data_IF_961713974891
#
_entry.id   IF_961713974891
#
_cell.length_a   1.000
_cell.length_b   1.000
_cell.length_c   1.000
_cell.angle_alpha   90.00
_cell.angle_beta   90.00
_cell.angle_gamma   90.00
#
_symmetry.space_group_name_H-M   'P 1'
#
loop_
_entity.id
_entity.type
_entity.pdbx_description
1 polymer ?
#
# COMPACT_ATOMS: atom_id res chain seq x y z
N UNK A 1 -7.91 -40.70 -41.56
CA UNK A 1 -8.89 -38.93 -41.30
C UNK A 1 -8.74 -39.59 -39.52
N UNK A 2 -7.82 -38.70 -39.20
CA UNK A 2 -7.83 -38.80 -37.57
C UNK A 2 -7.49 -37.04 -37.15
N UNK A 3 -8.86 -36.41 -37.07
CA UNK A 3 -8.17 -35.31 -36.51
C UNK A 3 -8.11 -34.78 -34.91
N UNK A 4 -6.68 -34.72 -34.62
CA UNK A 4 -6.25 -34.37 -33.35
C UNK A 4 -6.87 -33.05 -32.97
N UNK A 5 -7.67 -33.24 -31.48
CA UNK A 5 -8.22 -32.17 -30.88
C UNK A 5 -7.27 -30.62 -30.87
N UNK A 6 -7.56 -29.59 -31.44
CA UNK A 6 -6.42 -28.44 -30.90
C UNK A 6 -7.18 -28.27 -29.61
N UNK A 7 -6.06 -28.55 -28.48
CA UNK A 7 -6.52 -27.62 -27.66
C UNK A 7 -5.94 -26.27 -27.77
N UNK A 8 -6.99 -25.49 -27.93
CA UNK A 8 -6.66 -24.08 -28.07
C UNK A 8 -7.07 -23.65 -26.37
N UNK A 9 -5.22 -23.50 -25.81
CA UNK A 9 -5.22 -23.36 -24.42
C UNK A 9 -5.96 -21.77 -24.63
N UNK A 10 -7.20 -21.39 -23.72
CA UNK A 10 -7.68 -20.28 -23.70
C UNK A 10 -7.15 -19.54 -22.54
N UNK A 11 -6.26 -18.49 -23.45
CA UNK A 11 -5.39 -17.87 -22.38
C UNK A 11 -6.40 -16.73 -21.39
N UNK A 12 -5.87 -17.32 -20.01
CA UNK A 12 -6.71 -17.21 -18.99
C UNK A 12 -6.51 -15.68 -18.93
N UNK A 13 -7.65 -14.75 -18.92
CA UNK A 13 -7.21 -13.36 -18.83
C UNK A 13 -6.84 -13.20 -16.81
N UNK A 14 -5.38 -12.03 -17.34
CA UNK A 14 -4.60 -11.85 -15.92
C UNK A 14 -5.90 -10.87 -15.10
N UNK A 15 -5.69 -11.06 -14.00
CA UNK A 15 -6.71 -9.81 -13.65
C UNK A 15 -5.95 -9.40 -12.36
N UNK A 16 -5.45 -8.37 -12.35
CA UNK A 16 -4.89 -7.78 -11.34
C UNK A 16 -5.55 -6.38 -10.29
N UNK A 17 -5.60 -6.78 -8.72
CA UNK A 17 -6.39 -5.64 -8.03
C UNK A 17 -5.42 -4.72 -7.44
N UNK A 18 -5.49 -3.62 -7.14
CA UNK A 18 -5.10 -2.51 -6.26
C UNK A 18 -6.11 -1.85 -5.41
N UNK A 19 -6.00 -1.94 -3.60
CA UNK A 19 -6.38 -1.62 -2.89
C UNK A 19 -5.83 -0.40 -2.13
N UNK A 20 -5.65 0.62 -2.19
CA UNK A 20 -5.53 2.21 -1.65
C UNK A 20 -6.16 1.51 -0.32
N UNK A 21 -5.64 2.43 0.36
CA UNK A 21 -6.50 2.82 1.86
C UNK A 21 -7.27 3.96 1.88
N UNK A 22 -6.46 5.14 2.41
CA UNK A 22 -6.71 6.77 2.56
C UNK A 22 -5.72 7.80 2.93
N UNK A 23 -6.25 9.04 2.52
CA UNK A 23 -4.86 9.73 2.26
C UNK A 23 -4.31 9.84 1.29
N UNK A 24 -4.17 11.33 0.47
CA UNK A 24 -3.36 11.23 -0.51
C UNK A 24 -2.17 10.84 -0.42
N UNK A 25 -1.42 10.70 0.42
CA UNK A 25 -0.33 10.21 0.72
C UNK A 25 -0.14 8.54 0.53
N UNK A 26 -1.17 8.38 0.84
CA UNK A 26 -1.23 6.38 0.54
C UNK A 26 -1.66 6.57 -1.07
N UNK A 27 -2.97 7.19 -1.33
CA UNK A 27 -3.35 7.47 -2.72
C UNK A 27 -2.47 7.30 -4.19
N UNK A 28 -1.81 8.45 -4.25
CA UNK A 28 -0.70 8.70 -4.91
C UNK A 28 0.02 7.23 -5.28
N UNK A 29 1.05 7.39 -4.57
CA UNK A 29 1.57 5.98 -4.77
C UNK A 29 1.17 4.50 -5.51
N UNK A 30 -0.50 4.73 -5.21
CA UNK A 30 -1.14 3.35 -5.53
C UNK A 30 -1.70 4.01 -7.32
N UNK A 31 -1.95 5.27 -7.21
CA UNK A 31 -2.14 5.33 -8.61
C UNK A 31 -1.44 5.63 -9.70
N UNK A 32 0.21 5.62 -9.42
CA UNK A 32 1.08 5.29 -9.86
C UNK A 32 1.40 4.12 -10.43
N UNK A 33 1.38 3.12 -9.29
CA UNK A 33 1.45 1.39 -9.54
C UNK A 33 0.66 1.32 -10.46
N UNK A 34 -0.58 1.65 -10.04
CA UNK A 34 -1.69 1.38 -11.35
C UNK A 34 -1.35 1.70 -12.74
N UNK A 35 -0.75 2.81 -12.55
CA UNK A 35 -0.57 3.72 -13.69
C UNK A 35 0.77 2.99 -14.59
N UNK A 36 1.73 2.63 -14.06
CA UNK A 36 3.03 1.41 -14.53
C UNK A 36 2.71 0.52 -14.75
N UNK A 37 1.61 -0.56 -13.91
CA UNK A 37 1.58 -1.93 -14.08
C UNK A 37 0.57 -1.87 -15.82
N UNK A 38 -0.32 -0.80 -15.80
CA UNK A 38 -1.53 -0.68 -16.88
C UNK A 38 -0.76 -0.57 -17.82
N UNK A 39 0.69 0.36 -18.03
CA UNK A 39 1.33 0.36 -19.64
C UNK A 39 2.30 -0.68 -20.23
N UNK A 40 2.18 -1.76 -18.75
CA UNK A 40 3.53 -3.20 -19.09
C UNK A 40 2.17 -4.19 -19.45
N UNK A 41 1.08 -4.35 -18.98
CA UNK A 41 -0.06 -5.39 -19.14
C UNK A 41 -0.52 -5.63 -20.55
N UNK A 42 -0.38 -6.58 -20.72
CA UNK A 42 -0.74 -7.47 -21.70
C UNK A 42 -2.59 -6.95 -22.46
N UNK A 43 -2.49 -7.09 -23.54
CA UNK A 43 -3.98 -6.47 -24.26
C UNK A 43 -5.54 -7.60 -23.10
N UNK A 44 -4.83 -8.54 -22.99
CA UNK A 44 -5.74 -9.64 -22.48
C UNK A 44 -5.42 -9.62 -20.73
N UNK A 45 -5.49 -8.60 -19.85
CA UNK A 45 -5.58 -8.54 -18.55
C UNK A 45 -6.16 -7.06 -18.41
N UNK A 46 -6.76 -7.17 -17.18
CA UNK A 46 -7.67 -6.33 -16.19
C UNK A 46 -7.21 -6.26 -15.04
N UNK A 47 -7.09 -4.44 -15.17
CA UNK A 47 -6.42 -4.03 -13.77
C UNK A 47 -7.22 -3.28 -13.22
N UNK A 48 -8.10 -3.70 -11.83
CA UNK A 48 -9.00 -3.31 -11.50
C UNK A 48 -8.28 -2.27 -9.90
N UNK A 49 -8.76 -0.88 -9.64
CA UNK A 49 -8.36 -0.26 -8.87
C UNK A 49 -9.71 -0.03 -7.82
N UNK A 50 -9.97 -0.59 -6.21
CA UNK A 50 -10.56 -0.31 -5.51
C UNK A 50 -10.90 0.89 -4.69
N UNK A 51 -11.88 1.53 -4.78
CA UNK A 51 -12.13 2.62 -4.52
C UNK A 51 -12.82 2.92 -3.08
N UNK A 52 -12.24 3.24 -1.79
CA UNK A 52 -12.40 3.71 -0.76
C UNK A 52 -13.22 4.36 -0.48
N UNK A 53 -14.82 4.08 -0.14
CA UNK A 53 -15.84 4.81 0.41
C UNK A 53 -16.18 4.62 1.36
N UNK A 54 -16.68 6.35 2.08
CA UNK A 54 -16.75 7.45 1.54
C UNK A 54 -15.29 7.99 1.52
N UNK A 55 -14.60 8.84 0.36
CA UNK A 55 -13.53 9.12 0.84
C UNK A 55 -12.98 10.36 1.72
N UNK A 56 -11.76 10.15 2.35
CA UNK A 56 -11.33 10.92 3.25
C UNK A 56 -11.61 12.48 2.92
N UNK A 57 -11.90 12.84 2.45
CA UNK A 57 -11.35 14.56 1.66
C UNK A 57 -11.77 14.81 -0.18
N UNK A 58 -12.04 16.24 -0.69
CA UNK A 58 -12.86 16.18 -1.37
C UNK A 58 -11.24 15.92 -2.48
N UNK A 59 -10.05 16.57 -2.05
CA UNK A 59 -8.67 15.99 -2.52
C UNK A 59 -8.59 14.69 -3.08
N UNK A 60 -8.83 13.90 -2.46
CA UNK A 60 -9.31 12.14 -2.84
C UNK A 60 -10.02 12.33 -3.93
N UNK A 61 -11.15 12.70 -4.00
CA UNK A 61 -12.09 12.30 -4.66
C UNK A 61 -11.73 13.11 -6.35
N UNK A 62 -11.41 14.27 -6.26
CA UNK A 62 -10.53 14.91 -7.35
C UNK A 62 -9.37 14.40 -7.83
N UNK A 63 -8.48 13.74 -7.18
CA UNK A 63 -7.54 13.02 -7.67
C UNK A 63 -7.80 11.87 -8.28
N UNK A 64 -8.64 10.89 -7.74
CA UNK A 64 -9.36 9.83 -7.97
C UNK A 64 -10.03 9.63 -10.02
N UNK A 65 -10.30 10.95 -10.14
CA UNK A 65 -11.17 11.37 -11.16
C UNK A 65 -10.76 12.11 -11.71
N UNK A 66 -9.52 12.32 -11.90
CA UNK A 66 -8.86 12.89 -12.38
C UNK A 66 -7.59 12.01 -13.04
N UNK A 67 -7.15 10.46 -12.38
CA UNK A 67 -6.57 9.64 -12.80
C UNK A 67 -7.38 8.52 -13.75
N UNK A 68 -9.25 8.65 -13.61
CA UNK A 68 -9.49 7.60 -13.92
C UNK A 68 -9.98 8.58 -15.48
N UNK A 69 -9.95 9.60 -15.66
CA UNK A 69 -10.42 10.15 -17.02
C UNK A 69 -9.13 10.30 -17.63
N UNK A 70 -7.92 10.29 -17.04
CA UNK A 70 -6.35 10.11 -17.84
C UNK A 70 -6.45 8.33 -18.12
N UNK A 71 -6.86 7.61 -17.36
CA UNK A 71 -6.49 6.05 -17.55
C UNK A 71 -8.10 5.21 -17.63
N UNK A 72 -8.99 5.05 -18.63
CA UNK A 72 -10.05 4.72 -19.08
C UNK A 72 -10.18 3.48 -19.12
N UNK A 73 -8.95 2.81 -19.29
CA UNK A 73 -8.92 1.17 -19.15
C UNK A 73 -8.63 0.73 -18.09
N UNK A 74 -8.53 1.26 -17.10
CA UNK A 74 -8.48 1.19 -15.32
C UNK A 74 -10.14 0.77 -15.14
N UNK A 75 -10.17 -0.20 -14.84
CA UNK A 75 -11.03 -0.76 -14.16
C UNK A 75 -11.38 -0.05 -12.80
N UNK A 76 -12.76 -0.29 -12.43
CA UNK A 76 -12.96 0.35 -10.85
C UNK A 76 -13.93 -0.38 -10.27
N UNK A 77 -13.85 -0.56 -8.79
CA UNK A 77 -14.67 -1.21 -7.63
C UNK A 77 -14.74 -0.80 -6.45
N UNK A 78 -16.17 -0.05 -6.40
CA UNK A 78 -16.32 0.73 -5.10
C UNK A 78 -16.30 -0.41 -4.06
N UNK A 79 -15.61 0.18 -2.83
CA UNK A 79 -15.76 -0.92 -1.42
C UNK A 79 -16.08 0.30 -0.51
N UNK A 80 -17.40 -0.24 0.15
CA UNK A 80 -17.82 1.07 1.70
C UNK A 80 -17.00 0.33 2.47
N UNK A 81 -16.13 1.44 3.10
CA UNK A 81 -15.37 0.58 4.31
C UNK A 81 -16.52 1.15 5.84
N UNK A 82 -16.62 0.47 6.91
CA UNK A 82 -17.18 0.67 7.58
C UNK A 82 -16.94 2.53 8.33
N UNK A 83 -17.80 3.16 8.72
CA UNK A 83 -18.25 4.25 9.36
C UNK A 83 -16.73 4.50 10.29
N UNK A 84 -15.95 5.81 10.13
CA UNK A 84 -15.26 6.21 11.61
C UNK A 84 -16.52 6.05 13.34
N UNK A 85 -15.64 5.27 14.10
CA UNK A 85 -16.25 5.69 15.57
C UNK A 85 -15.09 5.63 16.46
N UNK A 86 -15.74 6.97 17.16
CA UNK A 86 -14.77 6.98 18.41
C UNK A 86 -15.43 6.95 19.87
N UNK A 87 -15.16 6.69 20.80
CA UNK A 87 -15.46 6.81 22.23
C UNK A 87 -15.74 8.01 22.79
N UNK A 88 -17.05 8.32 23.02
CA UNK A 88 -17.42 9.76 23.46
C UNK A 88 -16.78 10.34 24.20
N UNK A 89 -16.49 11.55 24.16
CA UNK A 89 -15.13 11.94 25.33
C UNK A 89 -13.88 11.95 25.02
N UNK A 90 -13.27 11.56 23.49
CA UNK A 90 -12.05 11.33 23.61
C UNK A 90 -11.79 12.18 22.37
N UNK A 91 -11.00 12.89 22.06
CA UNK A 91 -10.82 13.79 21.17
C UNK A 91 -9.27 12.67 19.94
N UNK A 92 -9.58 11.85 19.30
CA UNK A 92 -8.73 11.44 18.11
C UNK A 92 -8.85 12.26 17.28
N UNK A 93 -8.02 12.46 16.44
CA UNK A 93 -7.66 12.60 15.18
C UNK A 93 -8.73 12.54 13.78
N UNK A 94 -9.09 12.46 12.70
CA UNK A 94 -10.19 12.36 11.92
C UNK A 94 -9.49 10.96 10.72
N UNK A 95 -8.06 11.28 10.53
CA UNK A 95 -7.30 10.27 9.97
C UNK A 95 -7.43 9.08 10.74
N UNK A 96 -7.25 8.78 11.90
CA UNK A 96 -6.51 7.77 13.03
C UNK A 96 -8.56 7.08 13.25
N UNK A 97 -9.27 7.89 12.67
CA UNK A 97 -10.78 7.09 12.88
C UNK A 97 -10.48 6.33 11.61
N UNK A 98 -10.32 6.90 10.92
CA UNK A 98 -10.58 6.47 8.79
C UNK A 98 -9.55 5.91 9.40
N UNK A 99 -8.79 5.58 9.13
CA UNK A 99 -7.16 4.15 9.03
C UNK A 99 -7.93 2.97 9.85
N UNK A 100 -8.36 3.66 11.09
CA UNK A 100 -9.02 2.40 12.24
C UNK A 100 -10.38 1.87 11.48
N UNK A 101 -11.12 2.49 10.88
CA UNK A 101 -12.16 1.97 10.21
C UNK A 101 -11.94 1.06 9.09
N UNK A 102 -10.98 1.56 8.04
CA UNK A 102 -10.32 1.04 7.15
C UNK A 102 -9.49 -0.32 7.68
N UNK A 103 -9.03 -0.36 8.72
CA UNK A 103 -8.44 -1.48 8.97
C UNK A 103 -9.70 -2.91 9.72
N UNK A 104 -10.52 -2.23 10.29
CA UNK A 104 -11.55 -3.03 10.77
C UNK A 104 -11.81 -3.30 9.78
N UNK A 105 -12.01 -2.74 8.20
CA UNK A 105 -13.37 -3.44 7.16
C UNK A 105 -12.01 -4.99 6.12
N UNK A 106 -11.31 -4.77 6.58
CA UNK A 106 -10.05 -5.51 5.77
C UNK A 106 -10.58 -7.00 5.53
N UNK A 107 -11.41 -7.40 6.23
CA UNK A 107 -11.91 -9.10 5.83
C UNK A 107 -13.46 -8.98 5.01
N UNK A 108 -13.68 -7.82 5.41
CA UNK A 108 -14.83 -7.64 4.40
C UNK A 108 -14.54 -6.84 3.01
N UNK A 109 -13.57 -6.13 2.69
CA UNK A 109 -12.74 -6.17 1.37
C UNK A 109 -11.97 -7.50 1.36
N UNK A 110 -11.54 -8.32 1.65
CA UNK A 110 -11.53 -9.75 1.21
C UNK A 110 -12.62 -10.43 0.58
N UNK A 111 -13.95 -10.34 1.26
CA UNK A 111 -14.83 -11.35 0.68
C UNK A 111 -15.42 -10.76 -0.62
N UNK A 112 -15.19 -9.00 -0.46
CA UNK A 112 -15.82 -8.13 -1.48
C UNK A 112 -15.09 -8.61 -3.03
N UNK A 113 -13.58 -8.79 -2.95
CA UNK A 113 -12.22 -9.22 -4.07
C UNK A 113 -12.68 -10.23 -4.39
N UNK A 114 -13.60 -11.67 -3.77
CA UNK A 114 -14.12 -12.41 -4.29
C UNK A 114 -15.12 -12.62 -4.82
N UNK A 115 -16.22 -11.57 -4.81
CA UNK A 115 -17.38 -11.80 -4.64
C UNK A 115 -17.81 -11.13 -5.76
N UNK A 116 -17.17 -9.71 -5.94
CA UNK A 116 -17.65 -8.48 -6.48
C UNK A 116 -16.87 -8.55 -8.13
N UNK A 117 -16.06 -8.93 -8.18
CA UNK A 117 -14.59 -9.00 -8.99
C UNK A 117 -15.01 -10.25 -9.87
N UNK A 118 -14.89 -10.12 -11.26
CA UNK A 118 -14.95 -11.23 -12.52
C UNK A 118 -13.88 -10.79 -13.59
N UNK A 119 -13.48 -11.36 -14.56
CA UNK A 119 -13.05 -12.55 -13.49
C UNK A 119 -11.96 -12.46 -12.11
N UNK A 120 -11.92 -13.75 -11.67
CA UNK A 120 -11.15 -13.77 -9.89
C UNK A 120 -9.96 -13.25 -9.52
N UNK A 121 -9.67 -12.15 -9.13
CA UNK A 121 -7.93 -11.58 -8.87
C UNK A 121 -7.16 -12.96 -9.25
N UNK A 122 -6.46 -12.57 -10.41
CA UNK A 122 -4.99 -13.68 -9.90
C UNK A 122 -3.88 -13.07 -8.77
N UNK A 123 -3.57 -11.22 -8.82
CA UNK A 123 -3.06 -11.10 -7.46
C UNK A 123 -3.92 -9.71 -6.66
N UNK A 124 -3.09 -9.51 -6.10
CA UNK A 124 -3.68 -8.55 -5.65
C UNK A 124 -2.71 -7.37 -4.36
N UNK A 125 -3.04 -6.04 -4.95
CA UNK A 125 -2.15 -5.15 -4.09
C UNK A 125 -2.13 -4.62 -3.19
N UNK A 126 -1.76 -4.32 -1.92
CA UNK A 126 -2.60 -4.06 -0.97
C UNK A 126 -2.14 -2.77 -0.26
N UNK A 127 -2.62 -1.70 0.64
CA UNK A 127 -2.00 -1.56 1.57
C UNK A 127 -1.52 -1.98 2.75
N UNK A 128 -0.95 -1.60 3.69
CA UNK A 128 -0.57 -1.71 5.12
C UNK A 128 -2.01 -1.97 5.63
N UNK A 129 -2.39 -1.07 5.92
CA UNK A 129 -4.08 -0.87 6.64
C UNK A 129 -5.07 -2.60 6.50
N UNK A 130 -4.83 -3.29 4.91
CA UNK A 130 -5.20 -4.10 4.78
C UNK A 130 -4.78 -5.36 5.39
N UNK A 131 -3.63 -5.59 5.75
CA UNK A 131 -2.55 -6.90 5.76
C UNK A 131 -2.92 -7.72 6.53
N UNK A 132 -3.80 -7.40 7.92
CA UNK A 132 -4.44 -9.08 9.16
C UNK A 132 -5.62 -9.29 8.27
N UNK A 133 -6.34 -8.62 7.51
CA UNK A 133 -8.10 -9.11 7.08
C UNK A 133 -7.41 -9.67 5.72
N UNK A 134 -7.04 -9.82 5.11
CA UNK A 134 -6.77 -10.20 3.81
C UNK A 134 -6.21 -11.30 3.59
N UNK A 135 -5.43 -11.96 4.52
CA UNK A 135 -4.75 -12.84 4.18
C UNK A 135 -5.17 -14.10 4.27
N UNK A 136 -6.40 -14.42 5.58
CA UNK A 136 -6.70 -15.70 5.47
C UNK A 136 -7.75 -15.86 4.06
N UNK A 137 -8.75 -14.86 3.50
CA UNK A 137 -9.20 -15.19 2.48
C UNK A 137 -8.88 -15.54 1.47
N UNK A 138 -7.75 -14.52 1.32
CA UNK A 138 -6.74 -14.39 -0.38
C UNK A 138 -5.86 -16.11 -0.34
N UNK A 139 -5.42 -16.24 0.75
CA UNK A 139 -4.68 -17.63 0.66
C UNK A 139 -5.60 -18.91 0.37
N UNK A 140 -6.92 -18.99 1.41
CA UNK A 140 -8.24 -19.97 0.83
C UNK A 140 -8.18 -19.84 -0.70
N UNK A 141 -8.33 -18.89 -1.35
CA UNK A 141 -8.49 -18.88 -2.83
C UNK A 141 -7.13 -19.16 -3.83
N UNK A 142 -6.19 -19.11 -3.26
CA UNK A 142 -4.84 -18.96 -3.73
C UNK A 142 -4.43 -18.05 -4.23
N UNK A 143 -4.81 -16.88 -4.20
CA UNK A 143 -4.40 -15.63 -4.48
C UNK A 143 -3.49 -14.98 -3.68
N UNK A 144 -2.07 -14.38 -4.16
CA UNK A 144 -1.17 -13.79 -3.93
C UNK A 144 -1.70 -12.43 -3.66
N UNK A 145 -1.15 -12.02 -2.28
CA UNK A 145 -1.14 -10.68 -2.00
C UNK A 145 0.38 -9.84 -1.99
N UNK A 146 0.16 -8.52 -2.53
CA UNK A 146 1.18 -7.97 -2.49
C UNK A 146 1.35 -6.71 -1.64
N UNK A 147 1.81 -5.96 -0.27
CA UNK A 147 1.68 -5.10 0.09
C UNK A 147 2.68 -3.61 0.22
N UNK A 148 2.27 -2.85 -0.70
CA UNK A 148 2.74 -1.85 -0.78
C UNK A 148 2.62 -0.97 0.49
N UNK A 149 4.39 -0.54 0.46
CA UNK A 149 4.51 0.57 2.11
C UNK A 149 5.06 1.84 1.16
N UNK A 150 4.10 3.04 1.54
CA UNK A 150 3.51 4.08 1.27
C UNK A 150 4.49 5.07 1.85
N UNK A 151 5.82 4.67 3.20
CA UNK A 151 7.04 5.04 3.65
C UNK A 151 8.26 4.58 2.92
N UNK A 152 9.10 4.90 3.72
CA UNK A 152 10.94 4.42 3.21
C UNK A 152 11.01 3.27 3.92
N UNK A 153 12.09 2.55 3.56
CA UNK A 153 12.26 1.28 3.93
C UNK A 153 12.72 1.31 5.86
N UNK A 154 13.60 2.64 6.18
CA UNK A 154 14.05 3.15 7.24
C UNK A 154 13.01 2.74 7.76
N UNK A 155 11.46 3.42 7.78
CA UNK A 155 10.70 4.20 8.99
C UNK A 155 10.03 2.46 9.16
N UNK A 156 10.06 1.27 7.66
CA UNK A 156 9.38 -0.24 7.36
C UNK A 156 9.84 -1.04 8.66
N UNK A 157 11.08 -0.57 8.86
CA UNK A 157 12.24 -1.62 9.78
C UNK A 157 11.82 -0.88 10.71
N UNK A 158 11.29 0.57 11.50
CA UNK A 158 10.86 0.73 12.64
C UNK A 158 9.62 -0.08 13.03
N UNK A 159 8.23 -0.06 12.13
CA UNK A 159 7.45 -0.29 12.50
C UNK A 159 7.02 -1.92 12.62
N UNK A 160 7.62 -2.61 11.87
CA UNK A 160 7.76 -4.41 11.68
C UNK A 160 8.31 -4.35 13.38
N UNK A 161 9.48 -3.40 14.02
CA UNK A 161 10.17 -3.96 15.58
C UNK A 161 8.83 -3.25 16.39
N UNK A 162 7.74 -3.01 16.22
CA UNK A 162 7.13 -2.15 17.10
C UNK A 162 6.39 -3.05 18.27
N UNK A 163 5.99 -4.58 17.83
CA UNK A 163 5.98 -5.37 18.99
C UNK A 163 6.72 -5.71 20.29
N UNK A 164 8.51 -5.13 20.17
CA UNK A 164 9.63 -5.36 20.64
C UNK A 164 9.95 -3.74 21.01
N UNK A 165 9.31 -2.94 20.15
CA UNK A 165 9.89 -1.44 20.76
C UNK A 165 10.43 -0.92 22.14
N UNK A 166 9.96 -1.31 23.47
CA UNK A 166 10.44 -1.24 24.90
C UNK A 166 11.60 -2.03 24.18
N UNK A 167 12.31 -3.56 24.21
CA UNK A 167 13.17 -3.82 24.19
C UNK A 167 14.36 -3.24 24.01
N UNK A 168 14.17 -2.42 22.37
CA UNK A 168 14.70 -2.17 21.95
C UNK A 168 15.41 -0.62 22.08
N UNK A 169 14.59 -0.29 23.49
CA UNK A 169 14.80 1.24 23.80
C UNK A 169 15.78 1.32 24.68
N UNK A 170 17.15 1.46 24.19
CA UNK A 170 18.28 1.54 25.37
C UNK A 170 18.90 2.89 25.42
N UNK A 171 18.13 3.27 26.38
CA UNK A 171 18.80 4.74 27.27
C UNK A 171 18.05 6.41 26.23
N UNK A 172 16.90 6.36 24.88
CA UNK A 172 16.78 6.99 24.27
C UNK A 172 16.70 6.57 22.90
N UNK A 173 17.40 5.26 22.57
CA UNK A 173 17.75 5.35 21.35
C UNK A 173 17.17 3.66 21.28
N UNK A 174 16.05 3.57 19.77
CA UNK A 174 15.42 2.34 19.66
C UNK A 174 17.03 1.65 18.35
N UNK A 175 17.35 0.74 19.29
CA UNK A 175 18.63 -0.35 18.38
C UNK A 175 17.81 -1.23 17.74
N UNK A 176 18.14 -1.45 16.27
CA UNK A 176 16.96 -2.15 15.22
C UNK A 176 17.92 -3.27 14.77
N UNK A 177 18.56 -4.09 15.07
CA UNK A 177 19.61 -5.21 14.56
C UNK A 177 20.12 -4.68 12.65
N UNK A 178 21.19 -4.77 12.53
CA UNK A 178 21.51 -4.39 10.91
C UNK A 178 21.47 -2.86 10.83
N UNK A 179 20.94 -1.76 11.51
CA UNK A 179 20.95 -0.41 11.09
C UNK A 179 21.38 0.46 12.13
N UNK A 180 21.58 1.99 12.01
CA UNK A 180 21.75 2.95 12.81
C UNK A 180 20.71 2.76 13.94
N UNK A 181 21.13 3.29 15.07
CA UNK A 181 20.17 3.29 15.94
C UNK A 181 19.08 4.53 15.93
N UNK A 182 18.12 4.34 16.15
CA UNK A 182 16.77 5.62 16.12
C UNK A 182 16.77 6.74 17.42
N UNK A 183 16.70 7.49 17.59
CA UNK A 183 16.56 8.57 18.64
C UNK A 183 15.09 8.60 19.35
N UNK A 184 14.48 8.45 20.53
CA UNK A 184 12.97 8.07 20.80
C UNK A 184 12.72 9.45 20.32
N UNK A 185 13.33 10.92 19.55
CA UNK A 185 12.47 11.80 19.69
C UNK A 185 12.09 11.96 18.06
N UNK A 186 12.44 10.99 17.46
CA UNK A 186 12.49 10.82 16.10
C UNK A 186 11.23 9.62 15.61
N UNK A 187 10.88 9.27 16.71
CA UNK A 187 9.69 8.14 16.64
C UNK A 187 8.67 8.37 17.13
N UNK A 188 7.41 8.45 16.52
CA UNK A 188 5.91 9.08 17.11
C UNK A 188 6.02 8.41 17.94
N UNK A 189 5.78 10.04 18.78
CA UNK A 189 5.39 9.51 20.57
C UNK A 189 3.93 8.58 20.68
N UNK A 190 3.02 8.33 20.11
CA UNK A 190 1.93 7.25 19.88
C UNK A 190 2.72 6.05 19.23
N UNK A 191 3.91 5.67 19.43
CA UNK A 191 4.12 3.94 19.02
C UNK A 191 4.92 3.64 20.63
N UNK A 192 4.93 4.49 22.00
CA UNK A 192 5.31 4.33 23.06
C UNK A 192 3.80 3.94 23.47
N UNK A 193 3.07 4.32 23.88
CA UNK A 193 1.31 4.44 24.04
C UNK A 193 1.27 3.07 23.41
N UNK A 194 1.17 2.18 24.60
CA UNK A 194 0.34 1.01 23.59
C UNK A 194 -0.73 0.85 23.56
N UNK A 195 -2.08 1.66 24.28
CA UNK A 195 -3.00 2.03 23.71
C UNK A 195 -3.37 3.01 22.93
N UNK A 196 -2.56 3.60 22.38
CA UNK A 196 -3.15 4.27 21.16
C UNK A 196 -3.18 3.70 19.93
N UNK A 197 -4.51 4.28 19.40
CA UNK A 197 -4.90 3.96 17.90
C UNK A 197 -3.93 3.65 17.37
N UNK A 198 -3.46 4.53 16.71
CA UNK A 198 -2.63 4.55 15.62
C UNK A 198 -1.10 3.42 15.93
N UNK A 199 -0.53 3.13 16.82
CA UNK A 199 0.50 2.41 16.99
C UNK A 199 -0.48 0.49 17.31
N UNK A 200 -1.83 0.69 17.48
CA UNK A 200 -2.48 -0.57 17.46
C UNK A 200 -2.70 -1.36 16.21
N UNK A 201 -3.41 -0.87 15.39
CA UNK A 201 -3.51 -0.89 14.09
C UNK A 201 -2.24 -1.26 13.03
N UNK A 202 -1.38 -0.49 13.52
CA UNK A 202 0.00 -0.39 12.35
C UNK A 202 1.19 -1.90 13.23
N UNK A 203 0.71 -1.75 14.12
CA UNK A 203 1.86 -3.24 14.93
C UNK A 203 1.10 -4.35 14.79
N UNK A 204 -0.48 -4.18 14.66
CA UNK A 204 -1.44 -5.39 14.42
C UNK A 204 -0.63 -5.73 12.97
N UNK A 205 -0.97 -4.45 11.78
CA UNK A 205 -1.16 -5.03 10.24
C UNK A 205 0.76 -5.64 9.47
N UNK A 206 1.79 -5.09 10.73
CA UNK A 206 2.83 -5.50 10.21
C UNK A 206 3.26 -6.93 10.88
N UNK A 207 2.57 -7.64 11.94
CA UNK A 207 2.91 -8.97 12.18
C UNK A 207 2.33 -10.11 11.16
N UNK A 208 1.02 -9.43 9.98
CA UNK A 208 0.49 -10.08 9.14
C UNK A 208 1.52 -9.72 8.02
N UNK A 209 2.16 -8.70 7.91
CA UNK A 209 3.07 -8.84 7.05
C UNK A 209 4.24 -10.06 5.82
N UNK A 210 4.00 -11.08 6.77
CA UNK A 210 4.73 -12.77 7.10
C UNK A 210 3.88 -13.44 5.99
N UNK A 211 2.60 -13.24 5.66
CA UNK A 211 2.01 -13.87 4.84
C UNK A 211 1.81 -12.91 3.44
N UNK A 212 1.85 -12.17 3.20
CA UNK A 212 2.52 -11.33 2.04
C UNK A 212 3.54 -12.30 0.99
N UNK A 213 3.07 -12.22 -0.04
CA UNK A 213 4.28 -12.64 -1.37
C UNK A 213 5.15 -12.12 -1.65
N UNK A 214 5.18 -10.67 -0.91
CA UNK A 214 6.14 -9.94 -1.24
C UNK A 214 5.96 -8.11 -0.24
N UNK A 215 6.62 -7.56 -0.09
CA UNK A 215 6.74 -6.11 0.19
C UNK A 215 7.17 -5.55 -0.82
N UNK A 216 6.55 -4.11 -1.15
CA UNK A 216 6.82 -3.27 -2.25
C UNK A 216 7.50 -2.17 -1.47
N UNK A 217 8.12 -1.64 -1.40
CA UNK A 217 8.72 -0.27 -1.11
C UNK A 217 9.08 0.96 -2.24
N UNK A 218 8.07 2.19 -2.63
CA UNK A 218 8.82 3.28 -3.17
C UNK A 218 10.05 3.83 -3.24
N UNK A 219 11.19 3.03 -2.87
CA UNK A 219 12.76 3.18 -2.77
C UNK A 219 12.98 2.69 -3.55
N UNK A 220 14.75 2.46 -3.77
CA UNK A 220 15.54 1.88 -4.93
C UNK A 220 17.09 1.99 -3.86
N UNK A 221 17.73 1.24 -4.28
CA UNK A 221 19.12 0.61 -3.63
C UNK A 221 20.13 1.79 -3.03
N UNK A 222 20.13 2.48 -3.87
CA UNK A 222 21.35 3.42 -3.70
C UNK A 222 20.71 4.63 -2.80
N UNK A 223 19.54 4.58 -2.88
CA UNK A 223 18.86 5.58 -1.68
C UNK A 223 18.86 5.17 -0.14
N UNK A 224 18.55 3.44 0.37
CA UNK A 224 18.39 3.68 1.34
C UNK A 224 19.59 1.87 0.81
N UNK A 225 20.54 2.00 1.42
CA UNK A 225 21.50 1.10 0.90
C UNK A 225 21.81 0.23 2.17
N UNK A 226 21.65 0.08 3.45
CA UNK A 226 21.48 0.06 4.74
C UNK A 226 20.02 -0.77 5.09
N UNK A 227 19.05 -0.21 5.11
CA UNK A 227 17.18 -0.42 5.02
C UNK A 227 17.11 -1.17 4.61
N UNK A 228 16.95 -1.60 2.97
CA UNK A 228 16.33 -2.34 2.56
C UNK A 228 17.31 -3.38 1.94
N UNK A 229 18.72 -3.76 2.33
CA UNK A 229 19.53 -5.29 2.59
C UNK A 229 19.31 -5.98 4.17
N UNK A 230 18.65 -4.63 5.02
CA UNK A 230 18.69 -5.82 6.36
C UNK A 230 17.23 -6.30 6.29
N UNK A 231 16.48 -5.20 5.83
CA UNK A 231 15.24 -5.84 6.00
C UNK A 231 15.10 -7.21 4.71
N UNK A 232 15.39 -7.18 3.43
CA UNK A 232 15.90 -8.37 2.97
C UNK A 232 16.30 -9.29 3.66
N UNK A 233 17.19 -9.03 4.28
CA UNK A 233 18.22 -10.36 4.73
C UNK A 233 17.47 -11.08 6.02
N UNK A 234 16.73 -10.39 6.13
CA UNK A 234 15.70 -10.94 7.32
C UNK A 234 16.22 -10.84 8.84
N UNK A 235 17.48 -9.55 8.56
CA UNK A 235 18.22 -8.99 9.96
C UNK A 235 17.42 -8.16 10.49
N UNK A 236 16.72 -7.57 10.31
CA UNK A 236 15.32 -6.83 11.35
C UNK A 236 14.20 -7.68 11.62
N UNK A 237 13.81 -8.68 11.03
CA UNK A 237 12.90 -9.51 11.32
C UNK A 237 12.85 -11.00 9.80
N UNK A 238 13.33 -11.81 10.73
CA UNK A 238 13.18 -12.75 9.37
C UNK A 238 11.67 -13.66 9.66
N UNK A 239 10.69 -13.48 9.37
CA UNK A 239 9.38 -13.75 9.05
C UNK A 239 9.13 -12.74 8.08
N UNK A 240 9.86 -11.35 7.03
CA UNK A 240 9.64 -10.85 6.27
C UNK A 240 9.17 -11.72 4.95
N UNK A 241 8.71 -11.31 4.05
CA UNK A 241 9.04 -12.04 2.70
C UNK A 241 9.77 -11.16 2.00
N UNK A 242 9.88 -11.46 0.74
CA UNK A 242 10.88 -10.52 0.10
C UNK A 242 10.15 -9.05 -0.48
N UNK A 243 11.67 -8.11 -0.01
CA UNK A 243 11.11 -6.66 -0.21
C UNK A 243 11.65 -6.27 -2.11
N UNK A 244 10.54 -5.66 -2.55
CA UNK A 244 10.62 -5.10 -3.29
C UNK A 244 11.23 -3.83 -3.51
N UNK A 245 12.33 -3.28 -3.88
CA UNK A 245 12.34 -1.78 -3.92
C UNK A 245 12.28 -1.28 -5.61
N UNK A 246 10.98 -0.94 -5.94
CA UNK A 246 10.21 -0.47 -6.74
C UNK A 246 10.01 1.06 -6.85
N UNK A 247 11.21 2.09 -6.27
CA UNK A 247 11.14 3.26 -6.46
C UNK A 247 12.00 3.87 -7.85
N UNK A 248 11.74 4.79 -8.12
CA UNK A 248 10.95 5.65 -7.53
C UNK A 248 10.05 5.48 -8.70
N UNK A 249 8.70 5.41 -8.64
CA UNK A 249 7.59 5.15 -9.06
C UNK A 249 7.38 6.47 -9.40
N UNK A 250 6.93 6.18 -11.26
CA UNK A 250 6.94 7.47 -11.77
C UNK A 250 5.70 8.68 -11.56
N UNK A 251 6.03 9.61 -11.85
CA UNK A 251 4.89 10.79 -11.87
C UNK A 251 3.50 10.56 -12.72
N UNK A 252 2.51 10.48 -12.47
CA UNK A 252 1.53 10.61 -13.17
C UNK A 252 1.70 11.10 -14.27
N UNK A 253 1.54 11.39 -15.59
CA UNK A 253 1.73 12.83 -16.74
C UNK A 253 0.48 12.90 -16.51
N UNK A 254 0.92 14.60 -15.99
CA UNK A 254 -0.57 15.35 -15.83
C UNK A 254 -0.85 15.59 -17.22
N UNK A 255 -2.33 15.37 -17.88
CA UNK A 255 -2.98 16.26 -19.15
C UNK A 255 -2.29 17.13 -19.13
N UNK A 256 -1.27 17.36 -20.17
CA UNK A 256 -0.48 18.65 -19.70
C UNK A 256 -1.46 19.82 -19.76
N UNK A 257 -1.83 20.92 -18.62
CA UNK A 257 -2.24 21.74 -18.59
C UNK A 257 -1.68 22.58 -19.76
N UNK A 258 -3.11 23.23 -20.84
CA UNK A 258 -2.63 24.43 -21.90
C UNK A 258 -2.28 25.84 -20.85
N UNK A 259 -1.14 25.81 -20.38
CA UNK A 259 -0.23 26.87 -20.02
C UNK A 259 0.67 26.30 -19.42
N UNK A 260 2.28 27.27 -19.79
CA UNK A 260 3.16 26.84 -19.27
C UNK A 260 3.02 27.83 -17.73
N UNK A 261 3.95 27.90 -16.90
CA UNK A 261 4.09 28.64 -15.22
C UNK A 261 5.02 29.90 -15.30
N UNK A 262 4.10 30.50 -16.29
CA UNK A 262 5.07 32.32 -16.87
C UNK A 262 5.75 32.59 -15.92
N UNK A 263 5.35 32.65 -14.69
CA UNK A 263 6.12 33.12 -13.24
C UNK A 263 7.40 32.32 -13.10
N UNK A 264 7.09 30.95 -13.19
CA UNK A 264 8.29 30.10 -13.05
C UNK A 264 9.06 29.94 -14.21
N UNK A 265 8.42 30.26 -15.20
CA UNK A 265 9.58 30.02 -17.06
C UNK A 265 10.45 31.32 -16.32
N UNK A 266 9.77 32.54 -15.73
CA UNK A 266 10.67 33.32 -15.47
C UNK A 266 11.82 33.45 -14.44
N UNK A 267 11.91 32.35 -14.19
CA UNK A 267 13.07 32.30 -12.81
C UNK A 267 14.29 31.73 -13.40
N UNK A 268 15.75 32.17 -12.84
CA UNK A 268 16.72 32.00 -13.13
C UNK A 268 16.39 30.33 -12.76
N UNK A 269 17.63 29.31 -13.56
CA UNK A 269 17.50 27.90 -13.16
C UNK A 269 18.21 27.37 -12.07
N UNK A 270 17.49 26.84 -11.23
CA UNK A 270 17.78 25.99 -9.40
C UNK A 270 17.48 27.91 -8.70
N UNK A 271 16.87 29.00 -8.89
CA UNK A 271 16.60 30.34 -8.03
C UNK A 271 15.34 29.69 -6.62
#
# INVERSE_FOLDING_TARGET
>A
MASSPNHTLTQSQTHIVICPSAGIGHLTPFLRLASHLSSSLSSNSKLTIVLIRPSLSSAESTEISAFLAAHPQIATSEFHALPPSSVAGQHVDPFFLKYNAVFRSAGLLADHLLTALSPPPLAVFSDLLFASGLHETLDRANIPSFTLITTSARFLSLMVSLPRLRELNNGGKIEISGLAPIGVENVPPAFFDPNHLFRRFVGINCEYLKHAKGILVNSYDFLEPKSIPALASGEVLGSLPPIFAIGPLCPLRAQEGKGGYPWLDGQPPES
#
